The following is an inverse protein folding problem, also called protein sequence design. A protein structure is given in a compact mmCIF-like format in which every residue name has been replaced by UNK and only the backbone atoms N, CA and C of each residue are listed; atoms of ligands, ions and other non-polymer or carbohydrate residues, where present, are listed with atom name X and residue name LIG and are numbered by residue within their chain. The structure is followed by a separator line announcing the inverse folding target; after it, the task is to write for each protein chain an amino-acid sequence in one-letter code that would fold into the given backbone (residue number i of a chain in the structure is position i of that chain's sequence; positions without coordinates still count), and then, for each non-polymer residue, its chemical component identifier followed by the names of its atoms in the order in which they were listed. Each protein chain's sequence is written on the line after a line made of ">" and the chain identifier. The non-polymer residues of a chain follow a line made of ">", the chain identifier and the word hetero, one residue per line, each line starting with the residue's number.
data_IF_535796122378
#
_entry.id   IF_535796122378
#
_cell.length_a   1.000
_cell.length_b   1.000
_cell.length_c   1.000
_cell.angle_alpha   90.00
_cell.angle_beta   90.00
_cell.angle_gamma   90.00
#
_symmetry.space_group_name_H-M   'P 1'
#
loop_
_entity.id
_entity.type
_entity.pdbx_description
1 polymer ?
#
# COMPACT_ATOMS: atom_id res chain seq x y z
N UNK A 1 20.11 7.08 -9.33
CA UNK A 1 18.85 7.13 -8.45
C UNK A 1 19.15 6.17 -6.91
N UNK A 2 18.63 7.27 -6.46
CA UNK A 2 18.88 6.78 -4.53
C UNK A 2 18.30 5.49 -4.36
N UNK A 3 18.82 4.37 -4.32
CA UNK A 3 18.28 3.42 -3.90
C UNK A 3 17.34 3.14 -2.46
N UNK A 4 16.29 3.32 -2.19
CA UNK A 4 15.00 3.42 -0.95
C UNK A 4 15.89 2.13 0.25
N UNK A 5 16.21 2.18 1.45
CA UNK A 5 16.59 1.09 2.43
C UNK A 5 14.80 0.71 2.63
N UNK A 6 15.86 -0.50 3.09
CA UNK A 6 14.62 -1.80 3.68
C UNK A 6 13.50 -0.95 4.46
N UNK A 7 14.10 -0.16 5.56
CA UNK A 7 13.16 0.49 6.75
C UNK A 7 12.75 1.91 6.31
N UNK A 8 12.80 2.73 5.41
CA UNK A 8 12.07 3.32 4.47
C UNK A 8 11.00 2.71 3.65
N UNK A 9 11.46 1.24 2.62
CA UNK A 9 9.93 0.53 1.90
C UNK A 9 9.36 0.15 3.03
N UNK A 10 9.89 -0.22 4.20
CA UNK A 10 8.79 -0.55 5.73
C UNK A 10 7.83 0.50 6.39
N UNK A 11 8.43 1.87 6.37
CA UNK A 11 7.75 2.70 6.52
C UNK A 11 6.68 3.30 5.25
N UNK A 12 6.87 2.93 4.64
CA UNK A 12 5.84 3.60 2.92
C UNK A 12 4.90 2.84 2.80
N UNK A 13 5.48 1.44 3.35
CA UNK A 13 4.39 0.50 3.23
C UNK A 13 3.12 0.34 4.41
N UNK A 14 4.11 0.75 5.76
CA UNK A 14 2.75 0.91 6.65
C UNK A 14 2.01 2.02 6.50
N UNK A 15 2.41 3.19 5.54
CA UNK A 15 1.74 4.18 5.36
C UNK A 15 0.72 3.47 4.30
N UNK A 16 0.86 3.23 3.39
CA UNK A 16 0.02 2.93 2.31
C UNK A 16 -1.46 1.88 2.70
N UNK A 17 -0.71 0.61 3.92
CA UNK A 17 -1.62 0.01 4.83
C UNK A 17 -2.50 0.61 5.69
N UNK A 18 -1.94 1.77 6.10
CA UNK A 18 -2.74 2.91 7.07
C UNK A 18 -3.90 3.74 6.11
N UNK A 19 -3.38 4.21 5.19
CA UNK A 19 -4.25 4.63 4.08
C UNK A 19 -5.59 3.88 3.63
N UNK A 20 -5.13 2.61 3.71
CA UNK A 20 -6.31 1.42 2.86
C UNK A 20 -7.24 1.37 4.14
N UNK A 21 -6.80 0.91 5.05
CA UNK A 21 -7.79 0.79 6.15
C UNK A 21 -8.46 1.99 6.60
N UNK A 22 -7.96 3.14 6.61
CA UNK A 22 -8.68 4.70 6.71
C UNK A 22 -9.83 4.63 4.99
N UNK A 23 -9.37 4.27 4.26
CA UNK A 23 -10.45 4.06 2.56
C UNK A 23 -11.58 3.19 3.39
N UNK A 24 -11.23 1.63 3.74
CA UNK A 24 -12.30 1.17 4.25
C UNK A 24 -13.27 1.20 5.32
N UNK A 25 -12.30 1.95 6.47
CA UNK A 25 -13.38 2.45 7.44
C UNK A 25 -14.40 3.59 6.89
N UNK A 26 -14.16 4.50 5.58
CA UNK A 26 -15.14 5.12 5.36
C UNK A 26 -16.20 4.62 4.45
N UNK A 27 -16.26 3.24 4.18
CA UNK A 27 -16.97 2.73 3.07
C UNK A 27 -18.10 3.11 3.39
N UNK A 28 -19.52 3.26 2.55
CA UNK A 28 -20.89 3.15 3.00
C UNK A 28 -21.02 2.22 2.90
N UNK A 29 -22.62 2.30 3.63
CA UNK A 29 -23.21 0.71 3.48
C UNK A 29 -24.06 0.29 2.69
N UNK A 30 -24.46 0.89 1.39
CA UNK A 30 -24.77 0.11 0.70
C UNK A 30 -24.22 -0.05 -1.05
N UNK A 31 -23.13 0.74 -1.11
CA UNK A 31 -22.52 0.87 -2.74
C UNK A 31 -21.17 1.76 -2.51
N UNK A 32 -20.27 1.43 -3.13
CA UNK A 32 -19.23 2.25 -3.38
C UNK A 32 -18.96 2.74 -4.36
N UNK A 33 -18.39 4.01 -4.03
CA UNK A 33 -18.62 5.03 -5.32
C UNK A 33 -17.29 4.14 -6.33
N UNK A 34 -17.37 4.05 -7.07
CA UNK A 34 -16.72 3.64 -8.26
C UNK A 34 -14.98 4.74 -7.96
N UNK A 35 -15.07 5.89 -7.43
CA UNK A 35 -13.84 7.07 -7.46
C UNK A 35 -12.67 6.16 -5.71
N UNK A 36 -13.59 5.49 -4.83
CA UNK A 36 -13.13 4.86 -4.19
C UNK A 36 -12.54 3.39 -4.60
N UNK A 37 -13.02 2.72 -5.31
CA UNK A 37 -12.24 1.31 -5.56
C UNK A 37 -11.15 1.76 -6.77
N UNK A 38 -11.32 2.82 -7.26
CA UNK A 38 -9.87 3.18 -8.24
C UNK A 38 -8.86 3.30 -7.12
N UNK A 39 -9.02 4.21 -6.22
CA UNK A 39 -8.33 4.56 -5.30
C UNK A 39 -8.46 3.49 -4.53
N UNK A 40 -8.86 2.33 -4.10
CA UNK A 40 -8.51 1.13 -3.23
C UNK A 40 -7.62 0.19 -4.32
N UNK A 41 -7.75 0.14 -5.56
CA UNK A 41 -7.09 -0.38 -6.59
C UNK A 41 -5.41 -0.05 -6.69
N UNK A 42 -5.31 1.20 -6.55
CA UNK A 42 -4.27 1.78 -6.64
C UNK A 42 -3.20 1.53 -5.45
N UNK A 43 -3.93 1.47 -4.20
CA UNK A 43 -3.40 1.74 -3.33
C UNK A 43 -3.14 0.02 -2.89
N UNK A 44 -3.69 -1.01 -3.20
CA UNK A 44 -3.33 -2.19 -3.05
C UNK A 44 -2.15 -2.62 -4.22
N UNK A 45 -2.13 -2.32 -5.02
CA UNK A 45 -1.03 -2.36 -5.88
C UNK A 45 0.17 -1.66 -5.45
N UNK A 46 0.30 -0.51 -4.63
CA UNK A 46 2.02 -0.08 -4.79
C UNK A 46 1.69 -0.47 -2.98
N UNK A 47 1.13 -1.01 -2.39
CA UNK A 47 1.42 -2.44 -1.18
C UNK A 47 1.51 -3.65 -1.41
N UNK A 48 1.33 -4.32 -2.55
CA UNK A 48 1.73 -5.33 -3.30
C UNK A 48 3.30 -5.00 -3.60
N UNK A 49 3.20 -3.99 -4.45
CA UNK A 49 4.59 -3.92 -5.15
C UNK A 49 5.59 -3.55 -3.39
N UNK A 50 4.97 -2.37 -2.82
CA UNK A 50 6.23 -2.61 -1.57
C UNK A 50 6.30 -3.35 -0.53
N UNK A 51 5.44 -4.37 -0.84
CA UNK A 51 6.00 -5.78 0.32
C UNK A 51 6.88 -6.66 -0.42
N UNK A 52 6.45 -6.56 -1.88
CA UNK A 52 7.58 -7.53 -3.06
C UNK A 52 9.09 -6.99 -3.31
N UNK A 53 9.48 -5.56 -3.02
CA UNK A 53 10.17 -4.69 -2.82
C UNK A 53 11.14 -5.30 -1.14
N UNK A 54 10.04 -4.83 -0.66
CA UNK A 54 10.74 -5.67 0.75
C UNK A 54 11.62 -7.30 1.36
N UNK A 55 10.38 -8.06 0.47
CA UNK A 55 10.77 -9.16 0.67
C UNK A 55 11.85 -9.88 -0.23
N UNK A 56 12.03 -8.95 -1.25
CA UNK A 56 13.15 -8.90 -2.20
C UNK A 56 14.83 -8.49 -1.59
N UNK A 57 14.49 -7.59 -1.20
CA UNK A 57 15.39 -7.03 -0.12
C UNK A 57 16.00 -7.73 1.40
N UNK A 58 14.97 -8.36 1.57
CA UNK A 58 15.45 -8.79 3.17
C UNK A 58 15.73 -10.60 2.28
N UNK A 59 15.77 -10.77 1.07
CA UNK A 59 16.49 -12.27 0.68
C UNK A 59 17.42 -12.27 0.75
N UNK A 60 18.21 -10.74 -0.09
CA UNK A 60 19.03 -10.45 -0.58
C UNK A 60 20.55 -9.96 0.74
N UNK A 61 20.15 -9.88 1.66
CA UNK A 61 20.76 -9.65 3.12
C UNK A 61 21.27 -10.91 3.94
#
# INVERSE_FOLDING_TARGET
>A
MIEKSTQQLEKELHEVENQLMDLKNRWPAHSLKPAMLIQLEDLEEERDRLQWLVEERNHKD
#
